data_IF_289552097547
#
_entry.id   IF_289552097547
#
_cell.length_a   1.000
_cell.length_b   1.000
_cell.length_c   1.000
_cell.angle_alpha   90.00
_cell.angle_beta   90.00
_cell.angle_gamma   90.00
#
_symmetry.space_group_name_H-M   'P 1'
#
loop_
_entity.id
_entity.type
_entity.pdbx_description
1 polymer ?
2 water ?
#
# COMPACT_ATOMS: atom_id res chain seq x y z
N UNK A 1 -27.09 24.41 16.05
CA UNK A 1 -26.12 25.35 15.46
C UNK A 1 -25.77 25.06 13.96
N UNK A 2 -24.49 24.87 13.67
CA UNK A 2 -24.02 24.55 12.30
C UNK A 2 -22.98 23.43 12.44
N UNK A 3 -21.82 23.81 12.95
CA UNK A 3 -20.73 22.87 13.13
C UNK A 3 -21.30 21.66 13.88
N UNK A 4 -21.83 21.85 15.10
CA UNK A 4 -22.38 20.72 15.89
C UNK A 4 -23.21 19.80 14.95
N UNK A 5 -23.97 20.42 14.05
CA UNK A 5 -24.80 19.71 13.07
C UNK A 5 -23.91 18.85 12.13
N UNK A 6 -22.71 19.38 11.83
CA UNK A 6 -21.74 18.70 10.97
C UNK A 6 -21.09 17.50 11.67
N UNK A 7 -20.60 17.67 12.89
CA UNK A 7 -20.02 16.52 13.58
C UNK A 7 -21.08 15.40 13.72
N UNK A 8 -22.35 15.77 13.93
CA UNK A 8 -23.41 14.80 14.08
C UNK A 8 -23.57 14.07 12.74
N UNK A 9 -23.46 14.84 11.66
CA UNK A 9 -23.51 14.26 10.33
C UNK A 9 -22.24 13.43 10.08
N UNK A 10 -21.07 14.00 10.33
CA UNK A 10 -19.84 13.25 10.12
C UNK A 10 -19.85 11.96 10.98
N UNK A 11 -20.24 12.07 12.27
CA UNK A 11 -20.31 10.91 13.16
C UNK A 11 -21.37 9.97 12.58
N UNK A 12 -22.47 10.56 12.08
CA UNK A 12 -23.53 9.78 11.47
C UNK A 12 -22.98 9.09 10.20
N UNK A 13 -22.39 9.88 9.30
CA UNK A 13 -21.80 9.29 8.08
C UNK A 13 -20.86 8.13 8.52
N UNK A 14 -19.83 8.42 9.33
CA UNK A 14 -18.90 7.41 9.80
C UNK A 14 -19.56 6.15 10.38
N UNK A 15 -20.59 6.32 11.22
CA UNK A 15 -21.32 5.19 11.76
C UNK A 15 -21.93 4.44 10.56
N UNK A 16 -22.17 5.15 9.48
CA UNK A 16 -22.73 4.45 8.31
C UNK A 16 -21.67 3.38 7.95
N UNK A 17 -20.51 3.80 7.46
CA UNK A 17 -19.45 2.87 7.08
C UNK A 17 -19.49 1.49 7.80
N UNK A 18 -19.37 1.49 9.14
CA UNK A 18 -19.36 0.24 9.87
C UNK A 18 -20.71 -0.51 9.90
N UNK A 19 -21.83 0.22 9.98
CA UNK A 19 -23.09 -0.51 10.02
C UNK A 19 -23.38 -1.19 8.71
N UNK A 20 -22.72 -0.77 7.65
CA UNK A 20 -22.98 -1.45 6.38
C UNK A 20 -21.86 -2.48 6.04
N UNK A 21 -20.94 -2.71 6.96
CA UNK A 21 -19.83 -3.65 6.71
C UNK A 21 -18.74 -3.16 5.74
N UNK A 22 -18.83 -1.89 5.31
CA UNK A 22 -17.89 -1.33 4.32
C UNK A 22 -16.50 -1.22 4.94
N UNK A 23 -16.41 -0.96 6.24
CA UNK A 23 -15.09 -0.86 6.85
C UNK A 23 -14.99 -1.65 8.14
N UNK A 24 -13.77 -1.98 8.50
CA UNK A 24 -13.50 -2.77 9.72
C UNK A 24 -12.54 -2.02 10.71
N UNK A 25 -12.09 -2.77 11.72
CA UNK A 25 -11.19 -2.22 12.76
C UNK A 25 -9.94 -1.48 12.28
N UNK A 26 -9.47 -1.76 11.07
CA UNK A 26 -8.28 -1.06 10.60
C UNK A 26 -8.67 0.41 10.35
N UNK A 27 -9.88 0.65 9.89
CA UNK A 27 -10.29 2.04 9.67
C UNK A 27 -10.32 2.71 11.06
N UNK A 28 -10.84 1.95 12.04
CA UNK A 28 -10.88 2.34 13.45
C UNK A 28 -9.44 2.75 13.88
N UNK A 29 -8.45 1.91 13.55
CA UNK A 29 -7.03 2.21 13.89
C UNK A 29 -6.53 3.54 13.29
N UNK A 30 -6.98 3.85 12.08
CA UNK A 30 -6.61 5.13 11.42
C UNK A 30 -7.14 6.27 12.30
N UNK A 31 -8.39 6.09 12.76
CA UNK A 31 -8.96 7.10 13.61
C UNK A 31 -8.04 7.13 14.86
N UNK A 32 -7.66 5.95 15.36
CA UNK A 32 -6.77 5.90 16.54
C UNK A 32 -5.49 6.72 16.23
N UNK A 33 -4.87 6.41 15.09
CA UNK A 33 -3.67 7.11 14.64
C UNK A 33 -3.82 8.62 14.66
N UNK A 34 -4.82 9.16 13.96
CA UNK A 34 -5.03 10.61 13.92
C UNK A 34 -5.00 11.17 15.32
N UNK A 35 -5.46 10.36 16.28
CA UNK A 35 -5.44 10.74 17.68
C UNK A 35 -4.19 10.07 18.28
N UNK A 39 -1.53 16.21 13.62
CA UNK A 39 -2.02 15.43 12.47
C UNK A 39 -3.56 15.28 12.36
N UNK A 40 -4.33 16.38 12.59
CA UNK A 40 -5.82 16.41 12.53
C UNK A 40 -6.48 16.10 11.17
N UNK A 41 -5.71 16.14 10.09
CA UNK A 41 -6.26 15.84 8.78
C UNK A 41 -5.67 14.55 8.25
N UNK A 42 -4.99 13.82 9.12
CA UNK A 42 -4.38 12.58 8.74
C UNK A 42 -5.34 11.60 8.00
N UNK A 43 -6.47 11.28 8.63
CA UNK A 43 -7.41 10.35 8.03
C UNK A 43 -7.88 10.81 6.62
N UNK A 44 -8.20 12.10 6.47
CA UNK A 44 -8.66 12.56 5.18
C UNK A 44 -7.61 12.33 4.08
N UNK A 45 -6.33 12.53 4.43
CA UNK A 45 -5.25 12.36 3.45
C UNK A 45 -5.01 10.90 3.10
N UNK A 46 -5.09 10.03 4.10
CA UNK A 46 -4.90 8.60 3.89
C UNK A 46 -6.00 8.09 2.93
N UNK A 47 -7.25 8.54 3.14
CA UNK A 47 -8.38 8.11 2.31
C UNK A 47 -8.24 8.74 0.92
N UNK A 48 -7.75 9.97 0.84
CA UNK A 48 -7.55 10.67 -0.42
C UNK A 48 -6.56 9.89 -1.27
N UNK A 49 -5.50 9.41 -0.63
CA UNK A 49 -4.43 8.62 -1.29
C UNK A 49 -4.98 7.25 -1.72
N UNK A 50 -5.57 6.53 -0.77
CA UNK A 50 -6.12 5.21 -1.07
C UNK A 50 -7.05 5.35 -2.30
N UNK A 51 -7.90 6.36 -2.24
CA UNK A 51 -8.85 6.66 -3.30
C UNK A 51 -8.13 6.60 -4.67
N UNK A 52 -7.08 7.40 -4.78
CA UNK A 52 -6.26 7.49 -6.00
C UNK A 52 -5.42 6.23 -6.37
N UNK A 53 -4.55 5.77 -5.45
CA UNK A 53 -3.71 4.61 -5.72
C UNK A 53 -4.55 3.34 -5.97
N UNK A 54 -5.75 3.32 -5.39
CA UNK A 54 -6.67 2.21 -5.55
C UNK A 54 -7.20 2.12 -6.95
N UNK A 55 -7.76 3.21 -7.51
CA UNK A 55 -8.29 3.16 -8.88
C UNK A 55 -7.16 2.98 -9.91
N UNK A 56 -6.00 3.51 -9.60
CA UNK A 56 -4.83 3.35 -10.47
C UNK A 56 -4.51 1.84 -10.63
N UNK A 57 -4.55 1.08 -9.54
CA UNK A 57 -4.23 -0.35 -9.59
C UNK A 57 -5.32 -1.08 -10.39
N UNK A 58 -6.58 -0.72 -10.17
CA UNK A 58 -7.69 -1.31 -10.92
C UNK A 58 -7.44 -1.07 -12.43
N UNK A 59 -7.03 0.14 -12.78
CA UNK A 59 -6.77 0.46 -14.18
C UNK A 59 -5.59 -0.36 -14.70
N UNK A 60 -4.52 -0.49 -13.91
CA UNK A 60 -3.36 -1.29 -14.33
C UNK A 60 -3.79 -2.78 -14.54
N UNK A 61 -4.65 -3.28 -13.67
CA UNK A 61 -5.10 -4.65 -13.85
C UNK A 61 -5.98 -4.74 -15.12
N UNK A 62 -6.82 -3.73 -15.35
CA UNK A 62 -7.68 -3.73 -16.57
C UNK A 62 -6.78 -3.73 -17.79
N UNK A 63 -5.65 -3.03 -17.70
CA UNK A 63 -4.72 -3.02 -18.85
C UNK A 63 -4.10 -4.39 -19.04
N UNK A 64 -3.72 -5.06 -17.96
CA UNK A 64 -3.14 -6.40 -18.10
C UNK A 64 -4.16 -7.40 -18.70
N UNK A 65 -5.43 -7.28 -18.30
CA UNK A 65 -6.48 -8.21 -18.78
C UNK A 65 -6.95 -7.93 -20.22
N UNK A 66 -6.54 -6.80 -20.77
CA UNK A 66 -6.89 -6.41 -22.15
C UNK A 66 -5.76 -6.84 -23.13
N UNK A 67 -4.65 -7.41 -22.63
CA UNK A 67 -3.53 -7.76 -23.53
C UNK A 67 -3.74 -9.08 -24.31
N UNK A 68 -3.20 -9.18 -25.56
CA UNK A 68 -3.41 -10.43 -26.29
C UNK A 68 -3.01 -11.62 -25.41
N UNK A 69 -1.88 -11.49 -24.72
CA UNK A 69 -1.41 -12.53 -23.83
C UNK A 69 -1.46 -11.91 -22.41
N UNK A 70 -2.17 -12.54 -21.48
CA UNK A 70 -2.30 -11.97 -20.13
C UNK A 70 -1.17 -12.42 -19.22
N UNK A 71 -0.56 -11.45 -18.54
CA UNK A 71 0.50 -11.74 -17.57
C UNK A 71 -0.27 -11.92 -16.22
N UNK A 72 -0.77 -13.14 -15.95
CA UNK A 72 -1.52 -13.37 -14.72
C UNK A 72 -0.59 -13.24 -13.52
N UNK A 73 0.71 -13.34 -13.79
CA UNK A 73 1.69 -13.18 -12.73
C UNK A 73 1.57 -11.76 -12.16
N UNK A 74 1.43 -10.81 -13.08
CA UNK A 74 1.34 -9.41 -12.75
C UNK A 74 -0.06 -9.00 -12.24
N UNK A 75 -1.09 -9.67 -12.75
CA UNK A 75 -2.43 -9.41 -12.25
C UNK A 75 -2.48 -9.83 -10.75
N UNK A 76 -1.96 -11.01 -10.47
CA UNK A 76 -1.95 -11.54 -9.09
C UNK A 76 -1.21 -10.50 -8.20
N UNK A 77 -0.06 -10.01 -8.68
CA UNK A 77 0.73 -9.01 -7.94
C UNK A 77 -0.08 -7.71 -7.72
N UNK A 78 -0.76 -7.18 -8.75
CA UNK A 78 -1.54 -5.94 -8.53
C UNK A 78 -2.71 -6.14 -7.55
N UNK A 79 -3.36 -7.30 -7.67
CA UNK A 79 -4.45 -7.62 -6.78
C UNK A 79 -3.95 -7.73 -5.30
N UNK A 80 -2.76 -8.30 -5.11
CA UNK A 80 -2.22 -8.47 -3.77
C UNK A 80 -1.84 -7.09 -3.19
N UNK A 81 -1.37 -6.18 -4.05
CA UNK A 81 -1.02 -4.83 -3.56
C UNK A 81 -2.33 -4.11 -3.17
N UNK A 82 -3.40 -4.31 -3.97
CA UNK A 82 -4.68 -3.63 -3.71
C UNK A 82 -5.27 -4.22 -2.42
N UNK A 83 -5.03 -5.52 -2.22
CA UNK A 83 -5.51 -6.21 -1.05
C UNK A 83 -4.79 -5.57 0.17
N UNK A 84 -3.49 -5.29 0.04
CA UNK A 84 -2.77 -4.64 1.13
C UNK A 84 -3.23 -3.20 1.39
N UNK A 85 -3.44 -2.38 0.36
CA UNK A 85 -3.92 -1.02 0.61
C UNK A 85 -5.29 -1.06 1.30
N UNK A 86 -6.12 -2.02 0.90
CA UNK A 86 -7.46 -2.15 1.49
C UNK A 86 -7.48 -2.54 2.97
N UNK A 87 -6.70 -3.55 3.37
CA UNK A 87 -6.69 -3.98 4.79
C UNK A 87 -6.34 -2.73 5.64
N UNK A 88 -5.25 -2.06 5.23
CA UNK A 88 -4.69 -0.89 5.92
C UNK A 88 -5.65 0.32 6.07
N UNK A 89 -6.58 0.54 5.14
CA UNK A 89 -7.54 1.67 5.36
C UNK A 89 -8.87 1.12 5.90
N UNK A 90 -9.01 -0.20 5.87
CA UNK A 90 -10.23 -0.85 6.35
C UNK A 90 -11.38 -1.22 5.41
N UNK A 91 -11.21 -1.16 4.08
CA UNK A 91 -12.30 -1.54 3.16
C UNK A 91 -12.17 -3.06 3.09
N UNK A 92 -12.82 -3.75 4.02
CA UNK A 92 -12.65 -5.21 4.09
C UNK A 92 -13.13 -6.07 2.92
N UNK A 93 -14.16 -5.60 2.23
CA UNK A 93 -14.73 -6.38 1.12
C UNK A 93 -13.81 -6.39 -0.12
N UNK A 94 -13.27 -5.23 -0.47
CA UNK A 94 -12.34 -5.13 -1.59
C UNK A 94 -11.20 -6.14 -1.29
N UNK A 95 -10.77 -6.10 -0.02
CA UNK A 95 -9.71 -6.98 0.48
C UNK A 95 -10.10 -8.46 0.31
N UNK A 96 -11.30 -8.87 0.74
CA UNK A 96 -11.64 -10.29 0.61
C UNK A 96 -11.92 -10.67 -0.84
N UNK A 97 -12.46 -9.76 -1.65
CA UNK A 97 -12.71 -10.10 -3.08
C UNK A 97 -11.30 -10.30 -3.67
N UNK A 98 -10.34 -9.46 -3.26
CA UNK A 98 -8.94 -9.63 -3.75
C UNK A 98 -8.40 -11.05 -3.40
N UNK A 99 -8.87 -11.59 -2.29
CA UNK A 99 -8.49 -12.93 -1.84
C UNK A 99 -9.13 -14.05 -2.70
N UNK A 100 -9.75 -13.67 -3.82
CA UNK A 100 -10.41 -14.65 -4.71
C UNK A 100 -9.78 -14.68 -6.10
N UNK A 101 -9.15 -13.55 -6.45
CA UNK A 101 -8.49 -13.33 -7.73
C UNK A 101 -7.39 -14.34 -8.08
N UNK A 102 -6.57 -14.67 -7.07
CA UNK A 102 -5.46 -15.61 -7.18
C UNK A 102 -5.97 -16.85 -7.81
N UNK A 103 -7.12 -17.31 -7.29
CA UNK A 103 -7.77 -18.51 -7.77
C UNK A 103 -7.91 -18.40 -9.29
N UNK A 104 -8.46 -17.27 -9.78
CA UNK A 104 -8.60 -17.05 -11.24
C UNK A 104 -7.24 -16.91 -11.92
N UNK A 105 -6.37 -16.01 -11.42
CA UNK A 105 -5.01 -15.89 -12.03
C UNK A 105 -4.33 -17.25 -12.17
N UNK A 106 -4.37 -18.02 -11.07
CA UNK A 106 -3.84 -19.39 -11.01
C UNK A 106 -4.61 -20.31 -11.97
N UNK A 107 -5.86 -19.98 -12.25
CA UNK A 107 -6.66 -20.79 -13.16
C UNK A 107 -6.46 -20.24 -14.58
N UNK A 108 -5.63 -19.20 -14.70
CA UNK A 108 -5.41 -18.55 -15.98
C UNK A 108 -6.75 -18.40 -16.71
N UNK A 109 -7.67 -17.63 -16.15
CA UNK A 109 -9.00 -17.42 -16.73
C UNK A 109 -9.16 -15.95 -17.04
N UNK A 110 -9.49 -15.64 -18.28
CA UNK A 110 -9.60 -14.25 -18.58
C UNK A 110 -10.97 -13.68 -18.26
N UNK A 111 -11.89 -14.55 -17.86
CA UNK A 111 -13.23 -14.08 -17.54
C UNK A 111 -13.42 -13.97 -16.03
N UNK A 112 -12.84 -14.91 -15.30
CA UNK A 112 -12.90 -14.85 -13.87
C UNK A 112 -12.17 -13.54 -13.43
N UNK A 113 -11.01 -13.24 -14.03
CA UNK A 113 -10.23 -12.00 -13.71
C UNK A 113 -10.98 -10.76 -14.22
N UNK A 114 -11.55 -10.84 -15.43
CA UNK A 114 -12.29 -9.68 -15.91
C UNK A 114 -13.54 -9.46 -15.11
N UNK A 115 -14.34 -10.50 -14.82
CA UNK A 115 -15.55 -10.28 -13.99
C UNK A 115 -15.11 -10.07 -12.52
N UNK A 116 -13.96 -10.66 -12.14
CA UNK A 116 -13.42 -10.49 -10.79
C UNK A 116 -13.21 -9.00 -10.50
N UNK A 117 -12.61 -8.32 -11.47
CA UNK A 117 -12.32 -6.89 -11.32
C UNK A 117 -13.64 -6.10 -11.22
N UNK A 118 -14.70 -6.60 -11.87
CA UNK A 118 -16.02 -5.95 -11.77
C UNK A 118 -16.54 -5.96 -10.32
N UNK A 119 -16.30 -7.05 -9.58
CA UNK A 119 -16.72 -7.06 -8.17
C UNK A 119 -15.78 -6.07 -7.40
N UNK A 120 -14.49 -6.05 -7.73
CA UNK A 120 -13.57 -5.09 -7.08
C UNK A 120 -14.18 -3.68 -7.33
N UNK A 121 -14.61 -3.47 -8.58
CA UNK A 121 -15.22 -2.20 -8.93
C UNK A 121 -16.45 -2.02 -8.04
N UNK A 122 -17.32 -3.05 -7.99
CA UNK A 122 -18.55 -3.02 -7.17
C UNK A 122 -18.18 -2.49 -5.75
N UNK A 123 -17.22 -3.15 -5.09
CA UNK A 123 -16.77 -2.76 -3.73
C UNK A 123 -16.03 -1.43 -3.58
N UNK A 124 -15.19 -1.10 -4.56
CA UNK A 124 -14.47 0.18 -4.48
C UNK A 124 -15.43 1.40 -4.52
N UNK A 125 -16.36 1.40 -5.47
CA UNK A 125 -17.23 2.57 -5.58
C UNK A 125 -18.23 2.74 -4.47
N UNK A 126 -18.67 1.64 -3.84
CA UNK A 126 -19.59 1.76 -2.69
C UNK A 126 -18.82 2.51 -1.59
N UNK A 127 -17.57 2.11 -1.32
CA UNK A 127 -16.86 2.83 -0.26
C UNK A 127 -16.38 4.23 -0.73
N UNK A 128 -16.04 4.37 -2.01
CA UNK A 128 -15.59 5.69 -2.48
C UNK A 128 -16.73 6.68 -2.22
N UNK A 129 -17.96 6.19 -2.37
CA UNK A 129 -19.13 7.04 -2.13
C UNK A 129 -19.05 7.59 -0.70
N UNK A 130 -19.02 6.67 0.26
CA UNK A 130 -18.97 7.04 1.69
C UNK A 130 -17.68 7.79 1.99
N UNK A 131 -16.66 7.54 1.18
CA UNK A 131 -15.37 8.24 1.34
C UNK A 131 -15.50 9.70 1.01
N UNK A 132 -15.99 10.00 -0.19
CA UNK A 132 -16.12 11.38 -0.67
C UNK A 132 -16.97 12.25 0.29
N UNK A 133 -18.15 11.74 0.65
CA UNK A 133 -19.05 12.47 1.59
C UNK A 133 -18.25 12.85 2.87
N UNK A 134 -17.61 11.84 3.50
CA UNK A 134 -16.81 12.06 4.72
C UNK A 134 -15.80 13.19 4.50
N UNK A 135 -15.08 13.11 3.38
CA UNK A 135 -14.05 14.13 3.04
C UNK A 135 -14.68 15.53 3.05
N UNK A 136 -15.88 15.61 2.46
CA UNK A 136 -16.61 16.87 2.34
C UNK A 136 -16.93 17.40 3.76
N UNK A 137 -17.48 16.53 4.61
CA UNK A 137 -17.78 16.92 6.00
C UNK A 137 -16.52 17.28 6.77
N UNK A 138 -15.43 16.51 6.59
CA UNK A 138 -14.19 16.80 7.30
C UNK A 138 -13.63 18.16 6.87
N UNK A 139 -13.82 18.54 5.60
CA UNK A 139 -13.37 19.85 5.10
C UNK A 139 -14.23 21.00 5.69
N UNK A 140 -15.54 20.83 5.71
CA UNK A 140 -16.42 21.86 6.23
C UNK A 140 -16.21 22.16 7.72
N UNK A 141 -15.35 21.40 8.38
CA UNK A 141 -15.15 21.67 9.80
C UNK A 141 -14.64 23.10 9.86
N UNK A 142 -13.97 23.54 8.80
CA UNK A 142 -13.44 24.90 8.76
C UNK A 142 -13.66 25.54 7.41
N UNK A 143 -14.91 25.77 7.03
CA UNK A 143 -15.19 26.37 5.72
C UNK A 143 -15.49 27.89 5.72
N UNK B 3 21.85 -24.01 -11.28
CA UNK B 3 22.96 -24.85 -10.76
C UNK B 3 23.80 -24.30 -9.56
N UNK B 4 24.76 -25.12 -9.10
CA UNK B 4 25.69 -24.90 -7.96
C UNK B 4 26.12 -23.48 -7.52
N UNK B 5 27.10 -22.92 -8.23
CA UNK B 5 27.63 -21.60 -7.95
C UNK B 5 26.47 -20.53 -7.78
N UNK B 6 25.52 -20.53 -8.71
CA UNK B 6 24.39 -19.58 -8.64
C UNK B 6 23.60 -19.76 -7.33
N UNK B 7 23.29 -21.01 -6.99
CA UNK B 7 22.53 -21.25 -5.78
C UNK B 7 23.33 -20.73 -4.59
N UNK B 8 24.66 -20.99 -4.56
CA UNK B 8 25.44 -20.50 -3.43
C UNK B 8 25.28 -18.99 -3.18
N UNK B 9 25.55 -18.17 -4.20
CA UNK B 9 25.44 -16.70 -4.10
C UNK B 9 24.09 -16.28 -3.43
N UNK B 10 22.96 -16.74 -3.99
CA UNK B 10 21.64 -16.43 -3.44
C UNK B 10 21.67 -16.86 -1.93
N UNK B 11 22.19 -18.05 -1.65
CA UNK B 11 22.28 -18.45 -0.27
C UNK B 11 22.97 -17.35 0.53
N UNK B 12 24.14 -16.92 0.07
CA UNK B 12 24.86 -15.85 0.75
C UNK B 12 24.20 -14.45 0.68
N UNK B 13 23.27 -14.22 -0.26
CA UNK B 13 22.61 -12.93 -0.37
C UNK B 13 21.49 -12.86 0.69
N UNK B 14 20.58 -13.85 0.61
CA UNK B 14 19.42 -13.97 1.50
C UNK B 14 19.84 -14.07 2.92
N UNK B 15 20.99 -14.69 3.17
CA UNK B 15 21.45 -14.82 4.52
C UNK B 15 21.86 -13.44 4.96
N UNK B 16 22.48 -12.73 4.07
CA UNK B 16 22.85 -11.42 4.48
C UNK B 16 21.68 -10.47 4.65
N UNK B 17 20.63 -10.59 3.80
CA UNK B 17 19.46 -9.71 3.92
C UNK B 17 18.65 -10.17 5.14
N UNK B 18 18.72 -11.47 5.48
CA UNK B 18 17.95 -11.90 6.66
C UNK B 18 18.77 -11.60 7.91
N UNK B 19 20.08 -11.47 7.71
CA UNK B 19 21.04 -11.21 8.79
C UNK B 19 21.03 -9.80 9.28
N UNK B 20 20.91 -8.87 8.36
CA UNK B 20 20.87 -7.51 8.77
C UNK B 20 19.43 -6.97 8.77
N UNK B 21 18.48 -7.89 8.99
CA UNK B 21 17.06 -7.59 9.07
C UNK B 21 16.41 -6.89 7.92
N UNK B 22 17.01 -7.02 6.72
CA UNK B 22 16.46 -6.37 5.52
C UNK B 22 15.04 -6.90 5.24
N UNK B 23 14.82 -8.21 5.39
CA UNK B 23 13.47 -8.77 5.13
C UNK B 23 12.95 -9.58 6.32
N UNK B 24 11.64 -9.65 6.49
CA UNK B 24 11.13 -10.43 7.62
C UNK B 24 10.23 -11.62 7.22
N UNK B 25 9.55 -12.20 8.23
CA UNK B 25 8.68 -13.34 8.01
C UNK B 25 7.62 -13.15 6.91
N UNK B 26 7.06 -11.94 6.80
CA UNK B 26 6.06 -11.61 5.77
C UNK B 26 6.71 -11.74 4.40
N UNK B 27 8.02 -11.55 4.35
CA UNK B 27 8.72 -11.75 3.08
C UNK B 27 8.77 -13.28 2.84
N UNK B 28 9.21 -13.99 3.88
CA UNK B 28 9.28 -15.44 3.81
C UNK B 28 7.92 -15.99 3.40
N UNK B 29 6.83 -15.37 3.87
CA UNK B 29 5.49 -15.84 3.50
C UNK B 29 5.24 -15.75 2.00
N UNK B 30 5.65 -14.63 1.39
CA UNK B 30 5.45 -14.45 -0.06
C UNK B 30 6.17 -15.55 -0.84
N UNK B 31 7.35 -15.88 -0.37
CA UNK B 31 8.16 -16.92 -1.00
C UNK B 31 7.51 -18.30 -0.94
N UNK B 32 6.25 -18.35 -0.52
CA UNK B 32 5.56 -19.65 -0.46
C UNK B 32 4.15 -19.59 -0.98
N UNK B 33 3.45 -18.53 -0.58
CA UNK B 33 2.09 -18.19 -0.97
C UNK B 33 2.04 -18.32 -2.49
N UNK B 34 3.24 -18.26 -3.08
CA UNK B 34 3.42 -18.38 -4.51
C UNK B 34 3.02 -19.82 -4.84
N UNK B 35 3.34 -20.70 -3.89
CA UNK B 35 3.08 -22.14 -3.97
C UNK B 35 1.65 -22.51 -3.68
N UNK B 40 3.70 -17.92 -10.12
CA UNK B 40 5.07 -18.44 -10.21
C UNK B 40 6.13 -17.36 -10.47
N UNK B 41 5.68 -16.26 -11.05
CA UNK B 41 6.56 -15.11 -11.27
C UNK B 41 5.97 -14.14 -10.25
N UNK B 42 5.23 -14.70 -9.30
CA UNK B 42 4.53 -13.90 -8.28
C UNK B 42 5.44 -13.04 -7.41
N UNK B 43 6.46 -13.67 -6.80
CA UNK B 43 7.37 -12.95 -5.90
C UNK B 43 8.04 -11.83 -6.70
N UNK B 44 8.58 -12.18 -7.87
CA UNK B 44 9.24 -11.21 -8.73
C UNK B 44 8.32 -10.03 -9.10
N UNK B 45 7.06 -10.30 -9.46
CA UNK B 45 6.15 -9.18 -9.77
C UNK B 45 5.79 -8.29 -8.56
N UNK B 46 5.67 -8.91 -7.39
CA UNK B 46 5.33 -8.18 -6.17
C UNK B 46 6.46 -7.21 -5.78
N UNK B 47 7.68 -7.75 -5.78
CA UNK B 47 8.88 -6.96 -5.46
C UNK B 47 9.04 -5.85 -6.53
N UNK B 48 8.76 -6.14 -7.80
CA UNK B 48 8.87 -5.05 -8.78
C UNK B 48 7.85 -3.92 -8.50
N UNK B 49 6.60 -4.31 -8.16
CA UNK B 49 5.57 -3.31 -7.85
C UNK B 49 5.92 -2.56 -6.53
N UNK B 50 6.43 -3.30 -5.52
CA UNK B 50 6.80 -2.65 -4.28
C UNK B 50 7.96 -1.64 -4.47
N UNK B 51 8.95 -1.97 -5.32
CA UNK B 51 10.07 -1.09 -5.60
C UNK B 51 9.68 0.12 -6.42
N UNK B 52 8.91 -0.11 -7.49
CA UNK B 52 8.45 1.00 -8.32
C UNK B 52 7.54 1.88 -7.43
N UNK B 53 6.64 1.28 -6.65
CA UNK B 53 5.77 2.11 -5.76
C UNK B 53 6.59 2.90 -4.71
N UNK B 54 7.58 2.23 -4.12
CA UNK B 54 8.40 2.86 -3.09
C UNK B 54 9.23 3.99 -3.74
N UNK B 55 9.85 3.64 -4.87
CA UNK B 55 10.67 4.61 -5.63
C UNK B 55 9.86 5.87 -5.90
N UNK B 56 8.80 5.70 -6.67
CA UNK B 56 7.95 6.81 -7.08
C UNK B 56 7.50 7.58 -5.87
N UNK B 57 7.05 6.92 -4.80
CA UNK B 57 6.55 7.71 -3.71
C UNK B 57 7.63 8.59 -3.04
N UNK B 58 8.66 7.94 -2.46
CA UNK B 58 9.75 8.67 -1.79
C UNK B 58 9.94 10.03 -2.47
N UNK B 59 9.82 10.06 -3.80
CA UNK B 59 9.98 11.33 -4.51
C UNK B 59 8.73 12.24 -4.41
N UNK B 60 7.53 11.66 -4.32
CA UNK B 60 6.36 12.51 -4.15
C UNK B 60 6.50 13.24 -2.79
N UNK B 61 6.89 12.52 -1.73
CA UNK B 61 7.10 13.14 -0.40
C UNK B 61 8.18 14.22 -0.55
N UNK B 62 9.21 13.95 -1.34
CA UNK B 62 10.30 14.91 -1.58
C UNK B 62 9.71 16.24 -2.11
N UNK B 63 8.78 16.16 -3.06
CA UNK B 63 8.16 17.41 -3.57
C UNK B 63 7.26 18.04 -2.48
N UNK B 64 6.45 17.25 -1.76
CA UNK B 64 5.62 17.88 -0.72
C UNK B 64 6.47 18.74 0.23
N UNK B 65 7.65 18.24 0.58
CA UNK B 65 8.54 18.98 1.48
C UNK B 65 9.25 20.18 0.79
N UNK B 66 9.00 20.37 -0.50
CA UNK B 66 9.59 21.51 -1.26
C UNK B 66 8.57 22.62 -1.48
N UNK B 67 7.32 22.38 -1.06
CA UNK B 67 6.29 23.40 -1.26
C UNK B 67 6.39 24.55 -0.25
N UNK B 68 6.05 25.79 -0.68
CA UNK B 68 6.11 26.99 0.19
C UNK B 68 5.39 26.72 1.53
N UNK B 69 4.25 26.03 1.42
CA UNK B 69 3.48 25.63 2.57
C UNK B 69 3.46 24.10 2.49
N UNK B 70 3.81 23.43 3.58
CA UNK B 70 3.86 21.97 3.59
C UNK B 70 2.65 21.33 4.25
N UNK B 71 2.20 20.22 3.67
CA UNK B 71 1.10 19.50 4.25
C UNK B 71 1.66 18.23 4.92
N UNK B 72 1.89 18.32 6.24
CA UNK B 72 2.45 17.22 7.01
C UNK B 72 1.38 16.08 7.21
N UNK B 73 0.10 16.45 7.34
CA UNK B 73 -0.92 15.42 7.42
C UNK B 73 -0.72 14.55 6.14
N UNK B 74 -0.52 15.23 5.01
CA UNK B 74 -0.35 14.54 3.73
C UNK B 74 1.06 13.88 3.68
N UNK B 75 2.03 14.45 4.39
CA UNK B 75 3.35 13.80 4.42
C UNK B 75 3.20 12.45 5.15
N UNK B 76 2.60 12.49 6.34
CA UNK B 76 2.36 11.33 7.23
C UNK B 76 1.59 10.19 6.47
N UNK B 77 0.53 10.59 5.76
CA UNK B 77 -0.29 9.62 4.97
C UNK B 77 0.55 8.99 3.84
N UNK B 78 1.39 9.78 3.20
CA UNK B 78 2.23 9.25 2.11
C UNK B 78 3.26 8.25 2.66
N UNK B 79 3.75 8.49 3.87
CA UNK B 79 4.70 7.60 4.42
C UNK B 79 4.02 6.39 5.08
N UNK B 80 2.76 6.53 5.50
CA UNK B 80 2.04 5.41 6.11
C UNK B 80 1.87 4.30 5.05
N UNK B 81 1.57 4.71 3.81
CA UNK B 81 1.43 3.72 2.70
C UNK B 81 2.68 2.87 2.62
N UNK B 82 3.84 3.52 2.48
CA UNK B 82 5.11 2.81 2.42
C UNK B 82 5.29 1.98 3.69
N UNK B 83 4.91 2.51 4.84
CA UNK B 83 5.05 1.75 6.08
C UNK B 83 4.45 0.32 6.03
N UNK B 84 3.15 0.19 5.75
CA UNK B 84 2.49 -1.14 5.69
C UNK B 84 2.84 -1.82 4.36
N UNK B 85 3.08 -0.94 3.38
CA UNK B 85 3.53 -1.26 2.03
C UNK B 85 4.79 -2.17 2.23
N UNK B 86 5.71 -1.70 3.07
CA UNK B 86 6.94 -2.43 3.41
C UNK B 86 6.64 -3.71 4.19
N UNK B 87 5.75 -3.59 5.17
CA UNK B 87 5.35 -4.76 5.94
C UNK B 87 4.99 -5.86 4.91
N UNK B 88 4.19 -5.51 3.90
CA UNK B 88 3.79 -6.51 2.92
C UNK B 88 4.87 -7.15 2.00
N UNK B 89 6.07 -6.58 1.96
CA UNK B 89 7.17 -7.13 1.17
C UNK B 89 8.31 -7.52 2.18
N UNK B 90 7.89 -7.63 3.46
CA UNK B 90 8.81 -7.95 4.52
C UNK B 90 9.99 -6.97 4.59
N UNK B 91 9.81 -5.78 4.01
CA UNK B 91 10.88 -4.75 4.01
C UNK B 91 10.93 -4.07 5.39
N UNK B 92 11.43 -4.86 6.35
CA UNK B 92 11.47 -4.48 7.76
C UNK B 92 12.18 -3.16 8.09
N UNK B 93 13.38 -2.95 7.52
CA UNK B 93 14.11 -1.70 7.80
C UNK B 93 13.39 -0.47 7.23
N UNK B 94 12.72 -0.62 6.10
CA UNK B 94 12.00 0.51 5.51
C UNK B 94 10.72 0.75 6.37
N UNK B 95 10.30 -0.27 7.11
CA UNK B 95 9.11 -0.11 7.98
C UNK B 95 9.47 0.72 9.22
N UNK B 96 10.54 0.31 9.92
CA UNK B 96 11.00 0.97 11.15
C UNK B 96 11.19 2.48 10.94
N UNK B 97 11.77 2.89 9.81
CA UNK B 97 12.02 4.33 9.55
C UNK B 97 10.71 5.14 9.35
N UNK B 98 9.82 4.58 8.50
CA UNK B 98 8.52 5.19 8.24
C UNK B 98 7.83 5.42 9.60
N UNK B 99 8.02 4.45 10.50
CA UNK B 99 7.37 4.60 11.82
C UNK B 99 7.94 5.80 12.62
N UNK B 100 9.12 6.30 12.24
CA UNK B 100 9.78 7.44 12.95
C UNK B 100 9.37 8.83 12.34
N UNK B 101 8.81 8.77 11.15
CA UNK B 101 8.38 9.90 10.40
C UNK B 101 7.18 10.58 11.02
N UNK B 102 6.28 9.83 11.66
CA UNK B 102 5.10 10.47 12.26
C UNK B 102 5.39 11.69 13.11
N UNK B 103 6.25 11.58 14.13
CA UNK B 103 6.57 12.76 14.96
C UNK B 103 7.15 13.96 14.13
N UNK B 104 8.00 13.70 13.10
CA UNK B 104 8.53 14.81 12.27
C UNK B 104 7.41 15.63 11.62
N UNK B 105 6.44 14.92 11.01
CA UNK B 105 5.30 15.59 10.39
C UNK B 105 4.45 16.16 11.51
N UNK B 106 4.38 15.42 12.61
CA UNK B 106 3.64 15.85 13.77
C UNK B 106 4.37 17.06 14.42
N UNK B 107 5.70 17.13 14.34
CA UNK B 107 6.46 18.26 14.88
C UNK B 107 6.42 19.40 13.85
N UNK B 108 5.83 19.15 12.68
CA UNK B 108 5.79 20.15 11.58
C UNK B 108 7.23 20.62 11.26
N UNK B 109 8.16 19.65 11.20
CA UNK B 109 9.56 19.95 10.93
C UNK B 109 9.88 19.59 9.47
N UNK B 110 9.93 20.61 8.61
CA UNK B 110 10.22 20.38 7.20
C UNK B 110 11.57 19.65 7.00
N UNK B 111 12.64 20.17 7.63
CA UNK B 111 13.95 19.56 7.42
C UNK B 111 14.14 18.27 8.28
N UNK B 112 13.29 18.09 9.29
CA UNK B 112 13.37 16.87 10.10
C UNK B 112 12.71 15.74 9.31
N UNK B 113 11.69 16.06 8.51
CA UNK B 113 11.08 15.05 7.65
C UNK B 113 12.16 14.63 6.61
N UNK B 114 12.98 15.58 6.14
CA UNK B 114 14.04 15.29 5.14
C UNK B 114 15.06 14.24 5.63
N UNK B 115 15.43 14.30 6.90
CA UNK B 115 16.36 13.30 7.47
C UNK B 115 15.79 11.88 7.35
N UNK B 116 14.55 11.64 7.83
CA UNK B 116 13.92 10.28 7.76
C UNK B 116 13.86 9.80 6.32
N UNK B 117 13.41 10.71 5.46
CA UNK B 117 13.30 10.44 4.05
C UNK B 117 14.67 10.13 3.52
N UNK B 118 15.70 10.71 4.14
CA UNK B 118 17.07 10.43 3.70
C UNK B 118 17.38 8.97 4.04
N UNK B 119 16.95 8.55 5.24
CA UNK B 119 17.24 7.19 5.65
C UNK B 119 16.33 6.22 4.85
N UNK B 120 15.07 6.56 4.67
CA UNK B 120 14.16 5.68 3.90
C UNK B 120 14.80 5.54 2.49
N UNK B 121 15.30 6.64 1.99
CA UNK B 121 15.89 6.61 0.68
C UNK B 121 17.06 5.62 0.58
N UNK B 122 17.88 5.55 1.64
CA UNK B 122 18.99 4.61 1.56
C UNK B 122 18.65 3.21 2.01
N UNK B 123 17.79 3.07 3.02
CA UNK B 123 17.44 1.73 3.46
C UNK B 123 16.62 1.05 2.32
N UNK B 124 15.93 1.87 1.53
CA UNK B 124 15.16 1.34 0.40
C UNK B 124 16.12 1.02 -0.76
N UNK B 125 17.07 1.93 -1.03
CA UNK B 125 18.01 1.68 -2.12
C UNK B 125 18.81 0.37 -1.90
N UNK B 126 19.28 0.19 -0.68
CA UNK B 126 20.02 -1.00 -0.38
C UNK B 126 19.11 -2.24 -0.61
N UNK B 127 17.87 -2.18 -0.11
CA UNK B 127 16.94 -3.31 -0.28
C UNK B 127 16.68 -3.51 -1.78
N UNK B 128 16.47 -2.43 -2.50
CA UNK B 128 16.18 -2.62 -3.93
C UNK B 128 17.39 -3.32 -4.60
N UNK B 129 18.61 -2.92 -4.24
CA UNK B 129 19.79 -3.59 -4.82
C UNK B 129 19.75 -5.13 -4.62
N UNK B 130 19.49 -5.53 -3.38
CA UNK B 130 19.42 -6.94 -3.01
C UNK B 130 18.28 -7.66 -3.74
N UNK B 131 17.10 -7.04 -3.84
CA UNK B 131 16.01 -7.71 -4.56
C UNK B 131 16.31 -7.87 -6.08
N UNK B 132 16.91 -6.85 -6.71
CA UNK B 132 17.14 -7.00 -8.17
C UNK B 132 18.23 -8.06 -8.43
N UNK B 133 18.96 -8.40 -7.37
CA UNK B 133 19.98 -9.44 -7.46
C UNK B 133 19.30 -10.80 -7.25
N UNK B 134 18.60 -10.94 -6.13
CA UNK B 134 17.87 -12.17 -5.80
C UNK B 134 17.10 -12.63 -7.05
N UNK B 135 16.47 -11.68 -7.72
CA UNK B 135 15.68 -12.01 -8.92
C UNK B 135 16.59 -12.48 -10.06
N UNK B 136 17.68 -11.77 -10.33
CA UNK B 136 18.58 -12.20 -11.42
C UNK B 136 19.16 -13.61 -11.11
N UNK B 137 19.50 -13.89 -9.85
CA UNK B 137 20.01 -15.22 -9.50
C UNK B 137 18.91 -16.29 -9.62
N UNK B 138 17.67 -15.91 -9.32
CA UNK B 138 16.61 -16.89 -9.45
C UNK B 138 16.41 -17.20 -10.92
N UNK B 139 16.44 -16.16 -11.75
CA UNK B 139 16.29 -16.32 -13.18
C UNK B 139 17.37 -17.27 -13.69
N UNK B 140 18.63 -16.86 -13.56
CA UNK B 140 19.76 -17.69 -13.98
C UNK B 140 19.63 -19.13 -13.48
N UNK B 141 19.21 -19.31 -12.23
CA UNK B 141 19.09 -20.65 -11.66
C UNK B 141 17.94 -21.36 -12.37
N UNK B 142 17.03 -20.56 -12.92
CA UNK B 142 15.89 -21.06 -13.64
C UNK B 142 16.28 -21.72 -14.97
#
# INVERSE_FOLDING_TARGET
SAAAALRDQLTALLSSMFSQGLVDEQFQQLQMLQDEGGTPGFVSEVVTLFCDDADRIINEIATLLEQPVVNFDKVDAYVHQLKGSSASVGAQKVKFTCMQFRQFCQDKSRDGCLMALAVVRNDFYDLRNKFQTMLQLEQQIQAYDPKQQ
SAAAALRDQLTALLSSMFSQGLVDEQFQQLQMLQDEGGTPGFVSEVVTLFCDDADRIINEIATLLEQPVVNFDKVDAYVHQLKGSSASVGAQKVKFTCMQFRQFCQDKSRDGCLMALAVVRNDFYDLRNKFQTMLQLEQQIQAYDPKQQ
#
